data_IF_654549270023
#
_entry.id   IF_654549270023
#
_cell.length_a   1.000
_cell.length_b   1.000
_cell.length_c   1.000
_cell.angle_alpha   90.00
_cell.angle_beta   90.00
_cell.angle_gamma   90.00
#
_symmetry.space_group_name_H-M   'P 1'
#
loop_
_entity.id
_entity.type
_entity.pdbx_description
1 polymer ?
#
# COMPACT_ATOMS: atom_id res chain seq x y z
N UNK A 1 -16.59 -20.07 4.12
CA UNK A 1 -15.43 -20.12 4.49
C UNK A 1 -14.59 -18.84 4.83
N UNK A 2 -13.76 -18.77 5.37
CA UNK A 2 -12.93 -18.01 5.32
C UNK A 2 -11.33 -18.48 5.75
N UNK A 3 -10.67 -18.66 4.54
CA UNK A 3 -9.26 -18.54 4.49
C UNK A 3 -8.32 -17.65 5.27
N UNK A 4 -7.27 -18.85 5.76
CA UNK A 4 -5.94 -17.70 6.48
C UNK A 4 -4.99 -18.17 5.79
N UNK A 5 -4.09 -16.57 5.30
CA UNK A 5 -2.51 -17.32 4.70
C UNK A 5 -1.39 -16.00 5.19
N UNK A 6 -0.62 -16.62 5.21
CA UNK A 6 0.59 -15.58 5.57
C UNK A 6 0.82 -14.86 4.74
N UNK A 7 1.22 -15.53 3.20
CA UNK A 7 1.16 -14.48 2.13
C UNK A 7 0.32 -14.31 1.22
N UNK A 8 -0.25 -13.40 0.33
CA UNK A 8 -0.81 -13.21 -0.57
C UNK A 8 -0.23 -12.73 -1.95
N UNK A 9 0.71 -12.98 -2.53
CA UNK A 9 1.61 -12.33 -3.72
C UNK A 9 1.21 -13.13 -5.26
N UNK A 10 1.54 -11.89 -6.59
CA UNK A 10 1.38 -12.71 -7.56
C UNK A 10 -0.19 -11.34 -8.07
N UNK A 11 -0.56 -11.51 -9.37
CA UNK A 11 -1.64 -10.75 -9.94
C UNK A 11 -2.65 -11.65 -10.58
N UNK A 12 -3.95 -11.34 -10.59
CA UNK A 12 -5.05 -11.91 -11.12
C UNK A 12 -5.96 -11.82 -9.85
N UNK A 13 -7.54 -12.37 -9.22
CA UNK A 13 -8.46 -12.80 -8.87
C UNK A 13 -8.22 -14.15 -8.09
N UNK A 14 -8.79 -13.38 -6.33
CA UNK A 14 -8.72 -14.51 -5.69
C UNK A 14 -10.65 -13.99 -5.11
N UNK A 15 -10.68 -15.64 -5.41
CA UNK A 15 -12.11 -15.63 -5.14
C UNK A 15 -12.39 -16.25 -3.23
N UNK A 16 -13.46 -15.94 -2.74
CA UNK A 16 -14.08 -15.92 -1.57
C UNK A 16 -13.50 -15.19 -0.71
N UNK A 17 -13.75 -15.55 0.58
CA UNK A 17 -12.99 -14.83 2.33
C UNK A 17 -11.49 -14.81 2.06
N UNK A 18 -10.79 -13.55 2.65
CA UNK A 18 -9.37 -14.41 2.77
C UNK A 18 -8.64 -13.38 3.64
N UNK A 19 -7.92 -14.30 4.90
CA UNK A 19 -7.63 -12.77 5.80
C UNK A 19 -5.65 -13.49 5.21
N UNK A 20 -5.71 -12.16 5.15
CA UNK A 20 -3.74 -12.37 5.50
C UNK A 20 -2.92 -11.78 6.27
N UNK A 21 -2.07 -12.58 7.01
CA UNK A 21 -1.40 -12.27 8.02
C UNK A 21 -0.14 -11.53 7.90
N UNK A 22 0.58 -11.26 7.03
CA UNK A 22 1.64 -10.87 6.79
C UNK A 22 2.06 -10.21 5.88
N UNK A 23 1.84 -10.87 4.40
CA UNK A 23 2.38 -10.00 3.21
C UNK A 23 0.85 -9.73 2.33
N UNK A 24 0.92 -8.85 1.44
CA UNK A 24 -0.01 -8.53 0.57
C UNK A 24 0.93 -7.61 -0.68
N UNK A 25 0.83 -8.65 -1.77
CA UNK A 25 2.21 -7.71 -2.51
C UNK A 25 1.35 -7.91 -3.88
N UNK A 26 0.42 -6.95 -4.51
CA UNK A 26 0.37 -7.33 -6.32
C UNK A 26 1.75 -7.57 -7.28
N UNK A 27 1.81 -8.75 -7.48
CA UNK A 27 2.83 -8.97 -8.25
C UNK A 27 4.08 -9.54 -7.27
N UNK A 28 4.74 -10.18 -7.88
CA UNK A 28 6.10 -11.30 -6.82
C UNK A 28 7.40 -9.78 -6.98
N UNK A 29 8.71 -10.59 -5.81
CA UNK A 29 9.32 -9.34 -5.93
C UNK A 29 10.18 -8.70 -7.12
N UNK A 30 10.34 -9.42 -8.23
CA UNK A 30 10.97 -9.48 -9.38
C UNK A 30 9.92 -8.45 -10.11
N UNK A 31 8.81 -8.12 -10.46
CA UNK A 31 8.10 -7.62 -11.20
C UNK A 31 7.95 -6.18 -11.30
N UNK A 32 7.85 -5.52 -12.20
CA UNK A 32 7.92 -4.64 -12.45
C UNK A 32 6.72 -3.58 -12.13
N UNK A 33 6.76 -2.26 -11.36
CA UNK A 33 5.33 -1.49 -10.62
C UNK A 33 4.03 -1.81 -12.04
N UNK A 34 3.17 -2.06 -11.34
CA UNK A 34 1.84 -2.12 -12.85
C UNK A 34 1.41 -3.32 -12.33
N UNK A 35 1.39 -4.36 -11.66
CA UNK A 35 0.62 -5.89 -11.23
C UNK A 35 -0.59 -5.28 -10.38
N UNK A 36 -1.84 -6.10 -10.68
CA UNK A 36 -2.79 -5.73 -10.22
C UNK A 36 -3.63 -7.24 -9.74
N UNK A 37 -3.91 -7.12 -8.42
CA UNK A 37 -4.65 -8.38 -7.52
C UNK A 37 -6.23 -8.02 -7.21
N UNK A 38 -6.66 -8.42 -7.40
CA UNK A 38 -8.21 -8.69 -7.31
C UNK A 38 -8.70 -9.72 -6.27
N UNK A 39 -9.41 -9.39 -4.97
CA UNK A 39 -9.91 -10.09 -4.14
C UNK A 39 -11.17 -9.47 -3.83
N UNK A 40 -12.25 -10.55 -4.13
CA UNK A 40 -13.17 -10.39 -3.22
C UNK A 40 -13.99 -9.91 -2.19
N UNK A 41 -13.16 -10.41 -0.88
CA UNK A 41 -13.13 -10.48 0.81
C UNK A 41 -11.62 -10.21 1.12
N UNK A 42 -11.10 -9.47 1.51
CA UNK A 42 -9.52 -8.95 1.99
C UNK A 42 -9.55 -8.74 3.27
N UNK A 43 -9.02 -9.32 3.94
CA UNK A 43 -9.07 -9.12 5.24
C UNK A 43 -7.34 -8.62 5.58
N UNK A 44 -7.05 -7.77 5.95
CA UNK A 44 -5.63 -7.38 6.44
C UNK A 44 -5.66 -7.79 8.10
N UNK A 45 -4.51 -8.55 8.46
CA UNK A 45 -4.65 -9.05 9.55
C UNK A 45 -3.97 -8.24 10.72
N UNK A 46 -4.16 -7.52 11.76
CA UNK A 46 -2.64 -6.80 12.80
C UNK A 46 -1.67 -6.76 11.94
N UNK A 47 -0.62 -5.83 11.87
CA UNK A 47 0.55 -5.97 11.53
C UNK A 47 1.44 -6.51 10.22
N UNK A 48 0.07 -6.81 9.03
CA UNK A 48 0.44 -6.69 8.26
C UNK A 48 0.75 -6.03 6.96
N UNK A 49 1.87 -6.69 6.46
CA UNK A 49 2.36 -5.58 5.19
C UNK A 49 1.70 -5.66 4.15
N UNK A 50 1.35 -4.45 3.35
CA UNK A 50 1.41 -4.09 1.92
C UNK A 50 2.41 -3.49 1.06
N UNK A 51 3.03 -4.75 0.53
CA UNK A 51 4.02 -4.58 -0.43
C UNK A 51 3.47 -3.60 -1.82
N UNK A 52 4.23 -2.42 -2.07
CA UNK A 52 4.02 -1.55 -2.90
C UNK A 52 4.56 -1.26 -3.90
N UNK A 53 4.78 -1.98 -5.20
CA UNK A 53 5.82 -1.05 -6.18
C UNK A 53 5.29 -0.10 -6.79
N UNK A 54 6.14 1.10 -6.66
CA UNK A 54 5.64 2.30 -7.33
C UNK A 54 6.71 2.78 -8.19
N UNK A 55 6.23 3.57 -9.46
CA UNK A 55 7.55 4.42 -10.17
C UNK A 55 6.40 5.66 -10.43
N UNK A 56 6.73 7.03 -11.48
CA UNK A 56 6.58 7.65 -11.94
C UNK A 56 5.27 7.47 -12.39
N UNK A 57 5.37 5.97 -13.40
CA UNK A 57 4.74 5.98 -14.41
C UNK A 57 3.80 5.08 -14.81
N UNK A 58 3.86 4.00 -13.49
CA UNK A 58 3.29 2.87 -12.98
C UNK A 58 3.07 2.41 -11.29
N UNK A 59 2.13 1.60 -11.07
CA UNK A 59 2.32 1.38 -9.50
C UNK A 59 1.22 -0.07 -9.57
N UNK A 60 1.87 -0.53 -8.62
CA UNK A 60 0.71 -1.57 -8.15
C UNK A 60 -0.79 -1.46 -7.82
N UNK A 61 -1.49 -2.21 -8.17
CA UNK A 61 -3.09 -1.53 -7.50
C UNK A 61 -3.46 -3.27 -6.63
N UNK A 62 -4.07 -3.13 -5.56
CA UNK A 62 -5.26 -4.01 -5.02
C UNK A 62 -6.65 -3.59 -5.47
N UNK A 63 -7.64 -4.42 -5.56
CA UNK A 63 -9.01 -4.26 -5.96
C UNK A 63 -10.09 -5.44 -5.27
N UNK A 64 -10.45 -4.63 -4.09
CA UNK A 64 -11.11 -5.44 -3.01
C UNK A 64 -12.31 -5.16 -3.39
N UNK A 65 -13.29 -6.16 -3.20
CA UNK A 65 -14.71 -5.76 -2.82
C UNK A 65 -14.96 -5.58 -1.87
N UNK A 66 -14.90 -6.19 -0.63
CA UNK A 66 -14.89 -6.12 1.07
C UNK A 66 -13.48 -6.67 1.08
N UNK A 67 -13.07 -5.05 1.73
CA UNK A 67 -11.88 -4.59 2.76
C UNK A 67 -12.14 -4.46 3.99
N UNK A 68 -10.93 -5.14 4.64
CA UNK A 68 -11.14 -5.18 6.21
C UNK A 68 -9.98 -5.28 6.86
N UNK A 69 -10.18 -3.87 7.22
CA UNK A 69 -8.22 -3.74 8.31
C UNK A 69 -8.64 -4.13 9.93
N UNK A 70 -8.07 -5.03 10.68
CA UNK A 70 -8.30 -5.73 11.88
C UNK A 70 -7.47 -4.94 12.70
N UNK A 71 -6.63 -4.04 12.05
CA UNK A 71 -5.49 -3.45 13.22
C UNK A 71 -4.39 -2.10 12.47
N UNK A 72 -3.37 -2.10 12.66
CA UNK A 72 -2.65 -1.24 12.02
C UNK A 72 -1.52 -2.00 11.19
N UNK A 73 -0.95 -1.43 10.19
CA UNK A 73 -0.28 -2.44 9.11
C UNK A 73 1.34 -1.62 8.69
N UNK A 74 1.98 -1.61 7.57
CA UNK A 74 2.80 -1.26 6.90
C UNK A 74 2.24 -0.71 5.56
N UNK A 75 2.75 -0.06 4.64
CA UNK A 75 2.74 0.19 2.96
C UNK A 75 4.64 0.12 2.92
N UNK A 76 5.33 -0.82 2.42
CA UNK A 76 6.65 -1.38 2.06
C UNK A 76 6.44 -0.90 0.97
N UNK A 77 7.00 0.23 0.52
CA UNK A 77 7.40 0.59 -0.90
C UNK A 77 8.91 0.18 -1.69
N UNK A 78 9.31 -0.69 -1.13
CA UNK A 78 10.40 -1.43 -1.37
C UNK A 78 11.94 -0.55 -2.37
N UNK A 79 12.14 0.79 -1.68
CA UNK A 79 12.92 1.16 -1.73
C UNK A 79 14.14 1.07 -1.20
N UNK A 80 15.51 0.97 -1.60
CA UNK A 80 16.80 0.83 -1.13
C UNK A 80 17.02 2.06 -0.19
N UNK A 81 17.97 2.29 0.84
CA UNK A 81 18.37 3.18 1.24
C UNK A 81 19.47 4.08 0.80
N UNK A 82 18.82 5.47 0.42
CA UNK A 82 19.33 6.61 -0.65
C UNK A 82 18.61 6.83 -1.95
N UNK A 83 17.67 5.56 -2.28
CA UNK A 83 16.80 5.81 -3.36
C UNK A 83 15.45 6.88 -2.90
N UNK A 84 15.74 7.81 -2.92
CA UNK A 84 14.59 8.89 -2.22
C UNK A 84 13.79 9.53 -3.01
N UNK A 85 12.37 9.29 -2.53
CA UNK A 85 11.30 10.05 -3.20
C UNK A 85 11.34 11.37 -3.20
N UNK A 86 11.38 12.24 -4.61
CA UNK A 86 12.13 13.49 -4.65
C UNK A 86 9.90 14.13 -4.45
N UNK A 87 9.69 15.34 -3.67
CA UNK A 87 8.37 16.17 -4.48
C UNK A 87 7.54 15.37 -3.38
N UNK A 88 6.37 15.88 -3.36
CA UNK A 88 4.96 15.47 -3.07
C UNK A 88 4.37 14.83 -3.91
N UNK A 89 3.44 13.89 -3.39
CA UNK A 89 2.60 13.03 -4.54
C UNK A 89 1.47 12.40 -3.57
N UNK A 90 0.49 12.22 -4.70
CA UNK A 90 -0.58 11.58 -4.05
C UNK A 90 -0.87 10.18 -4.84
N UNK A 91 -1.28 8.97 -4.15
CA UNK A 91 -1.24 7.77 -4.81
C UNK A 91 -2.10 7.08 -4.58
N UNK A 92 -2.96 6.03 -5.01
CA UNK A 92 -4.33 5.11 -4.99
C UNK A 92 -3.29 4.05 -4.73
N UNK A 93 -3.36 3.23 -3.49
CA UNK A 93 -2.71 2.15 -2.83
C UNK A 93 -3.76 1.18 -3.06
N UNK A 94 -5.11 0.99 -2.83
CA UNK A 94 -6.62 -0.13 -3.26
C UNK A 94 -7.30 0.49 -3.34
N UNK A 95 -8.24 0.00 -3.96
CA UNK A 95 -9.70 -0.03 -4.15
C UNK A 95 -10.52 -0.99 -2.82
N UNK A 96 -11.84 -0.42 -3.18
CA UNK A 96 -12.59 -1.12 -2.36
C UNK A 96 -14.24 -0.82 -2.93
N UNK A 97 -14.88 -1.82 -2.51
CA UNK A 97 -16.76 -1.67 -2.81
C UNK A 97 -17.14 -1.39 -1.43
N UNK A 98 -16.62 -1.87 -0.08
CA UNK A 98 -16.83 -1.74 1.13
C UNK A 98 -15.52 -1.37 1.77
N UNK A 99 -15.47 -1.06 3.21
CA UNK A 99 -14.29 -0.84 3.86
C UNK A 99 -14.82 -1.03 5.54
N UNK A 100 -14.24 -1.42 6.05
CA UNK A 100 -14.24 -1.68 7.70
C UNK A 100 -12.95 -1.62 8.28
N UNK A 101 -13.00 -1.19 9.27
CA UNK A 101 -11.51 -0.80 10.21
C UNK A 101 -10.78 0.55 9.57
N UNK A 102 -11.39 1.43 9.04
CA UNK A 102 -10.90 2.20 8.30
C UNK A 102 -9.82 3.25 9.32
N UNK A 103 -10.32 3.46 10.52
CA UNK A 103 -10.21 3.86 11.69
C UNK A 103 -8.32 4.03 11.85
N UNK A 104 -8.11 2.12 11.53
CA UNK A 104 -6.70 1.41 11.42
C UNK A 104 -5.54 2.37 10.79
N UNK A 105 -6.26 2.74 10.07
CA UNK A 105 -5.31 3.33 8.79
C UNK A 105 -4.72 4.70 9.15
N UNK A 106 -5.10 5.30 10.30
CA UNK A 106 -4.37 6.55 10.72
C UNK A 106 -2.98 6.25 11.69
N UNK A 107 -3.28 4.64 12.03
CA UNK A 107 -1.51 4.57 12.54
C UNK A 107 -1.00 3.31 11.50
N UNK A 108 -1.09 3.22 10.21
CA UNK A 108 -0.21 3.03 9.60
C UNK A 108 0.81 3.48 8.98
N UNK A 109 1.93 2.83 8.77
CA UNK A 109 2.91 3.08 8.07
C UNK A 109 3.91 3.08 7.15
N UNK A 110 4.70 3.73 6.86
CA UNK A 110 5.68 3.55 5.73
C UNK A 110 6.74 2.75 6.15
N UNK A 111 7.22 1.81 5.26
CA UNK A 111 8.88 1.19 5.02
C UNK A 111 9.27 1.33 4.14
N UNK A 112 10.67 0.74 4.04
CA UNK A 112 11.56 1.10 3.06
C UNK A 112 11.39 2.35 2.00
N UNK A 113 11.11 3.38 2.67
CA UNK A 113 10.51 4.90 1.59
C UNK A 113 11.94 5.52 1.12
N UNK A 114 13.37 4.70 1.00
CA UNK A 114 14.52 4.90 0.54
C UNK A 114 15.40 6.21 1.94
N UNK A 115 14.67 6.69 2.19
CA UNK A 115 15.21 7.91 3.37
C UNK A 115 13.91 8.11 4.55
N UNK A 116 14.36 9.15 5.16
CA UNK A 116 14.02 10.35 5.84
C UNK A 116 13.44 11.58 5.26
N UNK A 117 12.44 11.82 5.88
CA UNK A 117 12.33 13.18 5.26
C UNK A 117 11.03 13.02 4.75
N UNK A 118 9.77 13.08 5.28
CA UNK A 118 8.38 13.13 4.71
C UNK A 118 7.61 12.78 5.89
N UNK A 119 6.54 13.54 5.52
CA UNK A 119 5.19 13.03 6.21
C UNK A 119 4.25 12.21 5.48
N UNK A 120 3.48 11.23 5.79
CA UNK A 120 2.55 10.01 5.30
C UNK A 120 0.65 10.27 6.07
N UNK A 121 0.07 10.50 5.34
CA UNK A 121 -0.98 9.99 6.06
C UNK A 121 -1.66 8.69 4.73
N UNK A 122 -1.99 8.04 5.57
CA UNK A 122 -3.15 6.98 4.65
C UNK A 122 -4.61 6.89 5.37
N UNK A 123 -5.98 6.86 4.20
CA UNK A 123 -6.72 7.38 4.58
C UNK A 123 -8.06 6.75 3.47
N UNK A 124 -8.91 6.29 4.37
CA UNK A 124 -9.82 5.41 3.23
C UNK A 124 -10.72 6.50 2.77
N UNK A 125 -11.33 6.74 1.49
CA UNK A 125 -11.67 8.25 0.74
C UNK A 125 -12.38 7.26 0.00
N UNK A 126 -13.80 7.72 -1.03
CA UNK A 126 -14.29 7.57 -1.77
C UNK A 126 -14.36 6.21 -2.69
N UNK A 127 -14.05 4.88 -2.18
CA UNK A 127 -13.55 3.75 -2.50
C UNK A 127 -12.30 3.44 -2.86
N UNK A 128 -11.30 4.49 -2.38
CA UNK A 128 -10.22 4.12 -2.29
C UNK A 128 -9.13 4.20 -1.08
N UNK A 129 -8.54 3.78 -1.07
CA UNK A 129 -6.97 3.60 0.08
C UNK A 129 -6.06 4.57 -0.20
N UNK A 130 -5.95 5.59 0.21
CA UNK A 130 -4.61 6.53 -0.50
C UNK A 130 -3.76 7.10 0.06
N UNK A 131 -2.84 6.75 -0.35
CA UNK A 131 -1.29 7.71 0.50
C UNK A 131 -1.36 8.98 -0.33
N UNK A 132 -0.96 10.29 0.94
CA UNK A 132 -0.79 11.47 0.79
C UNK A 132 0.83 11.25 1.43
N UNK A 133 1.68 11.66 0.33
CA UNK A 133 2.74 11.54 0.32
C UNK A 133 3.60 13.48 0.65
N UNK A 134 4.47 13.89 1.41
CA UNK A 134 4.17 14.86 1.33
C UNK A 134 6.00 15.30 1.92
N UNK A 135 6.90 15.50 1.03
CA UNK A 135 8.49 15.86 1.18
C UNK A 135 8.55 17.05 2.12
N UNK A 136 9.10 16.62 3.25
CA UNK A 136 9.79 17.60 4.21
C UNK A 136 11.16 17.85 3.38
N UNK A 137 11.84 17.34 2.74
CA UNK A 137 13.33 17.60 2.18
C UNK A 137 12.98 19.01 1.31
N UNK A 138 13.39 20.39 1.78
CA UNK A 138 13.41 21.21 1.27
C UNK A 138 14.04 21.27 -0.14
N UNK A 139 12.99 22.25 -0.89
CA UNK A 139 13.32 22.95 -2.35
C UNK A 139 15.07 23.22 -2.16
N UNK A 140 15.99 22.57 -3.21
CA UNK A 140 17.16 23.16 -3.41
C UNK A 140 16.85 24.50 -4.51
N UNK A 141 16.60 25.74 -3.33
CA UNK A 141 16.98 26.73 -4.45
C UNK A 141 18.34 27.34 -4.94
N UNK A 142 18.55 26.78 -6.61
CA UNK A 142 20.13 27.39 -6.89
C UNK A 142 19.89 28.50 -7.05
N UNK A 143 20.48 29.82 -6.24
CA UNK A 143 20.84 31.11 -6.26
C UNK A 143 21.74 31.29 -7.27
N UNK A 144 21.74 31.32 -8.56
CA UNK A 144 22.87 31.88 -9.77
C UNK A 144 23.32 33.28 -9.57
#
# INVERSE_FOLDING_TARGET
ETSTVGTLSGEGYVSGALTVRDRVSPGDADTPAGATLMAEKLTFAPDAAYAWTWSPTAYDMLLAGDLTFEGTGTVDLGRAEGDLINGSFRAVLMTYDTVSGEEHLSGWTLVNAGGKGYNATIKAENGEVVLEYESTRGTLMWLK
#
